data_IF_924210645101
#
_entry.id   IF_924210645101
#
_cell.length_a   1.000
_cell.length_b   1.000
_cell.length_c   1.000
_cell.angle_alpha   90.00
_cell.angle_beta   90.00
_cell.angle_gamma   90.00
#
_symmetry.space_group_name_H-M   'P 1'
#
loop_
_entity.id
_entity.type
_entity.pdbx_description
1 polymer ?
#
# COMPACT_ATOMS: atom_id res chain seq x y z
N UNK A 1 3.86 -39.07 9.58
CA UNK A 1 4.53 -40.20 8.82
C UNK A 1 5.28 -40.69 10.04
N UNK A 2 6.07 -41.77 9.58
CA UNK A 2 6.79 -42.92 10.39
C UNK A 2 8.89 -42.20 9.88
N UNK A 3 8.82 -41.50 8.82
CA UNK A 3 9.64 -40.82 8.39
C UNK A 3 10.10 -39.72 8.71
N UNK A 4 9.07 -39.04 9.43
CA UNK A 4 8.52 -37.28 9.82
C UNK A 4 10.25 -36.89 10.74
N UNK A 5 9.99 -37.66 11.80
CA UNK A 5 11.18 -37.46 12.43
C UNK A 5 12.59 -37.06 11.56
N UNK A 6 13.18 -38.04 11.36
CA UNK A 6 14.40 -38.23 10.40
C UNK A 6 14.22 -37.19 9.48
N UNK A 7 13.35 -36.54 8.69
CA UNK A 7 13.06 -35.18 7.72
C UNK A 7 13.35 -34.31 8.71
N UNK A 8 12.92 -33.97 9.70
CA UNK A 8 12.38 -32.75 10.83
C UNK A 8 14.60 -32.86 11.78
N UNK A 9 15.05 -33.52 11.85
CA UNK A 9 16.40 -33.86 11.68
C UNK A 9 17.28 -32.92 11.14
N UNK A 10 17.05 -34.15 9.74
CA UNK A 10 17.75 -33.46 8.54
C UNK A 10 17.79 -31.81 8.48
N UNK A 11 16.29 -31.55 8.14
CA UNK A 11 15.76 -29.94 8.56
C UNK A 11 16.46 -28.75 9.35
N UNK A 12 16.51 -29.34 10.95
CA UNK A 12 17.55 -28.59 11.66
C UNK A 12 18.98 -28.96 11.53
N UNK A 13 19.61 -29.48 10.85
CA UNK A 13 20.95 -29.33 10.53
C UNK A 13 20.32 -28.48 9.46
N UNK A 14 20.12 -28.50 8.35
CA UNK A 14 20.13 -27.50 7.29
C UNK A 14 19.92 -26.17 8.00
N UNK A 15 18.58 -25.72 8.44
CA UNK A 15 18.48 -24.45 9.06
C UNK A 15 19.40 -23.66 9.94
N UNK A 16 20.12 -24.40 10.65
CA UNK A 16 21.02 -23.82 11.40
C UNK A 16 22.20 -23.18 10.65
N UNK A 17 22.39 -23.53 9.66
CA UNK A 17 23.41 -22.90 8.65
C UNK A 17 22.71 -21.36 8.12
N UNK A 18 21.42 -20.85 8.57
CA UNK A 18 20.85 -20.05 8.34
C UNK A 18 20.42 -18.80 9.18
N UNK A 19 20.73 -17.71 8.83
CA UNK A 19 20.84 -16.38 10.33
C UNK A 19 19.35 -15.53 9.56
N UNK A 20 18.82 -15.70 8.58
CA UNK A 20 17.88 -14.85 8.28
C UNK A 20 16.90 -15.43 7.07
N UNK A 21 15.84 -15.28 7.31
CA UNK A 21 14.37 -15.93 6.22
C UNK A 21 14.02 -14.68 5.23
N UNK A 22 13.76 -15.29 4.32
CA UNK A 22 13.16 -14.37 3.22
C UNK A 22 11.77 -15.47 2.44
N UNK A 23 10.82 -14.80 2.50
CA UNK A 23 9.68 -15.73 2.34
C UNK A 23 8.66 -14.76 1.73
N UNK A 24 7.27 -15.40 1.02
CA UNK A 24 6.27 -14.96 0.63
C UNK A 24 5.58 -15.18 1.34
N UNK A 25 4.43 -14.50 2.01
CA UNK A 25 3.41 -15.34 3.47
C UNK A 25 3.85 -15.69 4.22
N UNK A 26 5.06 -16.55 4.25
CA UNK A 26 5.78 -17.41 5.06
C UNK A 26 5.57 -16.54 6.58
N UNK A 27 4.99 -15.50 7.53
CA UNK A 27 5.18 -14.97 8.56
C UNK A 27 4.02 -15.47 9.15
N UNK A 28 2.81 -16.18 8.02
CA UNK A 28 1.49 -16.00 8.65
C UNK A 28 0.87 -17.98 7.86
N UNK A 29 2.08 -18.35 7.36
CA UNK A 29 2.16 -19.49 6.24
C UNK A 29 2.94 -20.68 7.18
N UNK A 30 3.87 -20.78 6.44
CA UNK A 30 5.04 -21.53 6.23
C UNK A 30 5.51 -21.69 7.52
N UNK A 31 5.82 -20.40 8.23
CA UNK A 31 6.79 -20.35 9.87
C UNK A 31 5.78 -20.94 10.67
N UNK A 32 4.58 -20.87 11.29
CA UNK A 32 3.91 -21.47 12.34
C UNK A 32 3.67 -22.84 12.17
N UNK A 33 3.67 -23.12 10.56
CA UNK A 33 3.41 -24.99 10.35
C UNK A 33 4.72 -25.49 10.71
N UNK A 34 5.88 -24.96 10.17
CA UNK A 34 7.48 -25.64 10.78
C UNK A 34 7.61 -25.12 12.01
N UNK A 35 7.36 -23.83 13.06
CA UNK A 35 7.66 -24.37 14.49
C UNK A 35 6.86 -25.27 15.19
N UNK A 36 5.42 -25.66 14.33
CA UNK A 36 4.44 -26.76 15.28
C UNK A 36 5.25 -28.02 15.22
N UNK A 37 5.48 -28.36 13.61
CA UNK A 37 6.49 -29.67 13.46
C UNK A 37 7.46 -30.15 14.27
N UNK A 38 8.28 -28.97 14.20
CA UNK A 38 9.61 -28.84 15.28
C UNK A 38 9.31 -29.18 16.87
N UNK A 39 8.02 -28.43 17.49
CA UNK A 39 7.33 -28.45 19.12
C UNK A 39 6.93 -30.05 19.08
N UNK A 40 6.54 -30.41 17.98
CA UNK A 40 5.99 -32.12 17.97
C UNK A 40 6.71 -32.98 18.36
N UNK A 41 8.11 -32.72 17.83
CA UNK A 41 9.48 -33.34 18.05
C UNK A 41 9.97 -32.90 18.87
N UNK A 42 9.71 -32.04 19.85
CA UNK A 42 10.38 -31.78 21.07
C UNK A 42 11.80 -31.01 20.97
N UNK A 43 11.87 -30.16 19.60
CA UNK A 43 13.18 -28.86 18.95
C UNK A 43 12.80 -28.03 19.12
N UNK A 44 13.70 -26.98 19.30
CA UNK A 44 13.28 -25.47 19.07
C UNK A 44 13.61 -25.21 17.29
N UNK A 45 12.62 -24.83 16.77
CA UNK A 45 12.62 -23.94 15.41
C UNK A 45 13.85 -23.13 15.39
N UNK A 46 14.78 -23.30 14.78
CA UNK A 46 16.58 -22.99 14.28
C UNK A 46 15.62 -21.09 14.48
N UNK A 47 15.21 -20.93 13.34
CA UNK A 47 14.63 -19.64 12.89
C UNK A 47 13.38 -18.68 13.32
N UNK A 48 12.78 -19.49 14.24
CA UNK A 48 12.13 -19.06 15.08
C UNK A 48 11.94 -17.25 15.22
N UNK A 49 13.32 -16.93 16.00
CA UNK A 49 13.52 -15.25 16.45
C UNK A 49 14.46 -15.02 15.05
N UNK A 50 14.82 -15.47 14.30
CA UNK A 50 15.88 -14.73 12.95
C UNK A 50 15.12 -13.34 12.38
N UNK A 51 16.11 -12.60 11.66
CA UNK A 51 15.43 -11.57 10.83
C UNK A 51 14.69 -12.36 9.58
N UNK A 52 13.58 -11.66 9.47
CA UNK A 52 12.62 -12.55 8.76
C UNK A 52 11.81 -11.18 7.66
N UNK A 53 12.57 -11.37 6.59
CA UNK A 53 11.82 -10.40 5.19
C UNK A 53 10.46 -11.25 4.39
N UNK A 54 9.48 -11.06 5.23
CA UNK A 54 8.53 -11.45 4.25
C UNK A 54 7.53 -10.07 3.17
N UNK A 55 7.91 -10.93 1.57
CA UNK A 55 7.73 -10.23 0.70
C UNK A 55 6.49 -9.59 0.44
N UNK A 56 5.42 -10.47 1.04
CA UNK A 56 3.92 -10.05 0.70
C UNK A 56 3.71 -8.74 1.14
N UNK A 57 3.87 -8.69 2.82
CA UNK A 57 3.53 -6.92 3.11
C UNK A 57 4.26 -6.09 1.85
N UNK A 58 5.56 -5.73 1.94
CA UNK A 58 5.81 -5.05 1.24
C UNK A 58 5.35 -4.90 -0.27
N UNK A 59 5.38 -5.94 -1.11
CA UNK A 59 4.43 -5.59 -2.02
C UNK A 59 2.87 -4.98 -2.23
N UNK A 60 2.30 -5.48 -0.64
CA UNK A 60 0.51 -4.83 -1.08
C UNK A 60 1.17 -3.93 -0.72
N UNK A 61 2.25 -3.00 -0.12
CA UNK A 61 2.45 -1.41 0.03
C UNK A 61 2.33 -0.69 -0.92
N UNK A 62 3.48 -1.54 -1.90
CA UNK A 62 3.74 -0.79 -3.13
C UNK A 62 2.78 -0.70 -4.45
N UNK A 63 1.72 -2.01 -4.78
CA UNK A 63 1.51 -2.53 -5.88
C UNK A 63 -0.20 -3.20 -5.49
N UNK A 64 -0.65 -3.07 -4.08
CA UNK A 64 -2.18 -3.20 -3.82
C UNK A 64 -3.33 -2.15 -4.68
N UNK A 65 -2.62 -0.77 -4.89
CA UNK A 65 -3.53 -0.18 -5.61
C UNK A 65 -3.57 0.22 -7.26
N UNK A 66 -2.95 -0.59 -7.68
CA UNK A 66 -2.80 -1.35 -9.02
C UNK A 66 -2.63 -2.40 -9.92
N UNK A 67 -2.71 -3.16 -8.75
CA UNK A 67 -2.49 -4.90 -9.34
C UNK A 67 -3.86 -5.51 -8.88
N UNK A 68 -4.47 -6.35 -9.30
CA UNK A 68 -5.77 -7.25 -9.34
C UNK A 68 -5.78 -8.04 -7.61
N UNK A 69 -4.61 -8.86 -7.45
CA UNK A 69 -3.98 -8.93 -6.44
C UNK A 69 -2.82 -9.08 -5.95
N UNK A 70 -1.85 -9.19 -5.04
CA UNK A 70 -0.73 -9.22 -5.08
C UNK A 70 -0.36 -11.01 -4.51
N UNK A 71 -0.56 -11.85 -5.44
CA UNK A 71 -0.28 -13.12 -5.00
C UNK A 71 1.27 -12.95 -5.59
N UNK A 72 1.98 -14.12 -5.43
CA UNK A 72 3.22 -14.54 -5.81
C UNK A 72 2.91 -14.38 -7.42
N UNK A 73 2.41 -15.42 -8.27
CA UNK A 73 1.55 -15.15 -9.79
C UNK A 73 1.45 -14.20 -10.51
N UNK A 74 0.55 -13.05 -9.67
CA UNK A 74 0.63 -12.29 -10.29
C UNK A 74 1.50 -11.09 -10.45
N UNK A 75 1.89 -11.10 -9.14
CA UNK A 75 3.39 -9.87 -9.13
C UNK A 75 4.52 -9.96 -10.58
N UNK A 76 4.34 -11.16 -10.81
CA UNK A 76 5.45 -12.07 -11.51
C UNK A 76 5.48 -11.54 -13.33
N UNK A 77 3.65 -11.74 -13.08
CA UNK A 77 3.00 -11.36 -14.59
C UNK A 77 3.33 -9.74 -14.33
N UNK A 78 2.74 -9.57 -13.72
CA UNK A 78 2.43 -7.53 -13.84
C UNK A 78 3.80 -6.72 -13.25
N UNK A 79 4.84 -7.30 -12.64
CA UNK A 79 5.67 -6.83 -11.83
C UNK A 79 7.21 -7.18 -12.81
N UNK A 80 7.38 -8.53 -12.71
CA UNK A 80 8.70 -8.99 -13.22
C UNK A 80 8.30 -9.46 -14.83
N UNK A 81 7.05 -9.72 -15.50
CA UNK A 81 6.69 -10.10 -16.66
C UNK A 81 6.96 -11.59 -17.17
N UNK A 82 6.56 -12.01 -16.14
CA UNK A 82 7.21 -13.72 -16.35
C UNK A 82 5.35 -14.32 -16.09
N UNK A 83 5.43 -15.01 -17.50
CA UNK A 83 4.26 -15.77 -17.47
C UNK A 83 4.32 -17.68 -17.02
N UNK A 84 3.86 -18.11 -16.95
CA UNK A 84 3.76 -19.64 -16.38
C UNK A 84 2.86 -20.34 -16.99
N UNK A 85 3.07 -21.07 -17.65
CA UNK A 85 2.54 -21.95 -18.29
C UNK A 85 2.37 -23.80 -17.31
N UNK A 86 1.60 -24.11 -17.51
CA UNK A 86 1.12 -25.65 -16.55
C UNK A 86 1.53 -26.11 -15.62
N UNK A 87 1.54 -25.38 -14.45
CA UNK A 87 1.96 -24.67 -12.72
C UNK A 87 0.43 -25.78 -12.66
N UNK A 88 1.35 -26.65 -11.44
CA UNK A 88 0.22 -27.52 -10.54
C UNK A 88 -0.45 -26.53 -9.79
N UNK A 89 -1.73 -26.71 -9.59
CA UNK A 89 -2.77 -26.82 -8.72
C UNK A 89 -2.14 -26.59 -7.43
N UNK A 90 -1.94 -25.80 -6.46
CA UNK A 90 -1.15 -25.90 -4.63
C UNK A 90 -1.90 -26.95 -4.00
N UNK A 91 -3.09 -26.97 -4.58
CA UNK A 91 -4.38 -27.93 -3.63
C UNK A 91 -3.87 -29.62 -4.30
N UNK A 92 -3.29 -29.78 -5.46
CA UNK A 92 -2.69 -30.84 -5.67
C UNK A 92 -1.77 -31.66 -4.94
N UNK A 93 -0.77 -30.56 -4.49
CA UNK A 93 0.73 -30.71 -4.26
C UNK A 93 0.47 -32.18 -3.20
N UNK A 94 -0.25 -31.80 -2.19
CA UNK A 94 -0.33 -32.57 -0.71
C UNK A 94 -1.07 -34.44 -1.73
N UNK A 95 -2.10 -34.50 -2.59
CA UNK A 95 -2.34 -35.79 -3.30
C UNK A 95 -1.36 -36.56 -3.80
N UNK A 96 -0.68 -35.62 -4.38
CA UNK A 96 0.87 -35.60 -5.64
C UNK A 96 1.73 -36.43 -4.48
N UNK A 97 2.06 -35.77 -3.28
CA UNK A 97 2.88 -36.57 -2.37
C UNK A 97 2.61 -37.95 -2.09
N UNK A 98 0.91 -37.93 -1.33
CA UNK A 98 1.06 -39.15 -0.67
C UNK A 98 0.70 -40.14 -1.51
N UNK A 99 0.63 -39.76 -2.72
CA UNK A 99 0.95 -40.78 -3.93
C UNK A 99 2.44 -41.31 -4.09
N UNK A 100 3.26 -40.53 -4.15
CA UNK A 100 4.44 -40.87 -3.46
C UNK A 100 5.27 -41.57 -2.90
N UNK A 101 4.33 -41.15 -1.39
CA UNK A 101 4.32 -41.73 -0.16
C UNK A 101 4.45 -43.57 -0.39
N UNK A 102 3.28 -43.65 -1.09
CA UNK A 102 2.63 -45.08 -1.27
C UNK A 102 3.91 -46.09 -2.89
N UNK A 103 3.59 -45.44 -3.31
CA UNK A 103 4.28 -45.98 -5.09
C UNK A 103 5.42 -45.94 -4.90
N UNK A 104 6.71 -45.05 -4.21
CA UNK A 104 7.70 -44.47 -4.21
C UNK A 104 7.92 -43.89 -5.59
N UNK A 105 6.83 -43.76 -6.53
CA UNK A 105 6.92 -42.82 -7.86
C UNK A 105 7.02 -41.69 -7.60
N UNK A 106 8.43 -40.59 -8.27
CA UNK A 106 8.71 -39.47 -7.09
C UNK A 106 8.23 -38.60 -8.90
N UNK A 107 7.98 -39.26 -9.68
CA UNK A 107 7.65 -38.81 -11.56
C UNK A 107 6.55 -38.12 -11.46
N UNK A 108 5.49 -37.95 -10.76
CA UNK A 108 4.64 -37.12 -10.26
C UNK A 108 5.14 -35.70 -9.55
N UNK A 109 5.82 -35.46 -8.64
CA UNK A 109 6.50 -34.86 -7.96
C UNK A 109 7.21 -33.55 -8.70
N UNK A 110 7.58 -34.13 -10.02
CA UNK A 110 9.14 -33.07 -10.97
C UNK A 110 8.50 -31.74 -11.10
N UNK A 111 7.53 -31.46 -11.50
CA UNK A 111 6.64 -30.59 -11.22
C UNK A 111 6.28 -29.56 -10.36
N UNK A 112 5.92 -29.84 -9.36
CA UNK A 112 6.01 -29.52 -7.88
C UNK A 112 7.80 -28.86 -7.48
N UNK A 113 8.34 -29.32 -7.78
CA UNK A 113 9.85 -29.02 -7.66
C UNK A 113 10.03 -27.92 -8.32
N UNK A 114 9.87 -27.63 -9.76
CA UNK A 114 9.80 -27.24 -10.45
C UNK A 114 9.19 -25.52 -10.10
N UNK A 115 8.28 -26.03 -9.77
CA UNK A 115 7.55 -25.25 -8.84
C UNK A 115 7.73 -24.02 -8.02
N UNK A 116 8.06 -24.68 -7.42
CA UNK A 116 9.00 -24.24 -5.95
C UNK A 116 10.45 -23.54 -6.41
N UNK A 117 11.14 -24.11 -7.37
CA UNK A 117 12.37 -23.01 -7.78
C UNK A 117 11.81 -21.72 -8.34
N UNK A 118 10.64 -21.80 -9.54
CA UNK A 118 10.59 -20.88 -10.04
C UNK A 118 9.67 -19.70 -8.85
N UNK A 119 9.48 -20.13 -7.57
CA UNK A 119 9.42 -19.30 -6.50
C UNK A 119 9.89 -18.31 -5.85
N UNK A 120 11.09 -19.67 -5.45
CA UNK A 120 12.32 -19.20 -4.94
C UNK A 120 12.73 -18.32 -5.59
N UNK A 121 13.02 -18.09 -7.24
CA UNK A 121 13.99 -17.22 -7.59
C UNK A 121 12.98 -15.66 -8.25
N UNK A 122 11.74 -15.97 -7.86
CA UNK A 122 10.54 -14.80 -8.28
C UNK A 122 10.73 -14.29 -7.20
N UNK A 123 11.01 -14.95 -6.09
CA UNK A 123 11.27 -13.65 -4.42
C UNK A 123 12.26 -13.28 -4.72
N UNK A 124 13.79 -13.98 -5.00
CA UNK A 124 14.93 -13.21 -5.38
C UNK A 124 15.10 -11.77 -6.07
N UNK A 125 14.09 -11.85 -7.39
CA UNK A 125 13.84 -11.07 -8.18
C UNK A 125 13.15 -9.83 -7.85
N UNK A 126 12.29 -10.47 -7.41
CA UNK A 126 10.94 -9.43 -6.90
C UNK A 126 11.31 -8.20 -5.45
N UNK A 127 12.53 -8.94 -4.65
CA UNK A 127 13.16 -8.50 -3.58
C UNK A 127 14.23 -7.26 -4.27
N UNK A 128 15.10 -7.78 -5.04
CA UNK A 128 15.70 -6.85 -6.29
C UNK A 128 14.99 -5.79 -6.52
N UNK A 129 14.09 -6.07 -7.42
CA UNK A 129 13.05 -5.16 -8.33
C UNK A 129 12.61 -4.12 -7.35
N UNK A 130 11.78 -4.30 -5.59
CA UNK A 130 11.34 -3.99 -4.86
C UNK A 130 12.62 -2.20 -4.25
N UNK A 131 13.60 -3.59 -4.13
CA UNK A 131 14.89 -2.52 -3.78
C UNK A 131 15.08 -1.36 -4.49
N UNK A 132 15.25 -1.45 -5.42
CA UNK A 132 15.72 -0.57 -7.04
C UNK A 132 14.45 0.06 -6.96
N UNK A 133 13.08 0.02 -6.91
CA UNK A 133 11.96 0.75 -7.10
C UNK A 133 12.13 1.81 -6.15
N UNK A 134 12.36 0.97 -4.51
CA UNK A 134 12.02 2.19 -3.73
C UNK A 134 13.43 3.12 -3.21
N UNK A 135 14.60 2.77 -4.05
CA UNK A 135 15.86 3.57 -3.66
C UNK A 135 16.00 4.98 -4.94
N UNK A 136 15.74 3.97 -6.31
CA UNK A 136 15.83 5.02 -7.25
C UNK A 136 14.68 4.33 -8.23
N UNK A 137 13.64 4.96 -7.95
CA UNK A 137 12.02 4.93 -8.60
C UNK A 137 12.54 5.06 -9.62
N UNK A 138 12.86 6.52 -10.53
CA UNK A 138 13.04 7.01 -11.69
C UNK A 138 13.83 6.08 -12.65
N UNK A 139 14.99 6.10 -11.89
CA UNK A 139 15.92 4.19 -12.86
C UNK A 139 14.91 3.34 -13.03
N UNK A 140 14.49 2.90 -12.12
CA UNK A 140 13.65 1.81 -12.02
C UNK A 140 12.37 1.44 -13.02
N UNK A 141 12.32 2.49 -13.56
CA UNK A 141 11.31 2.52 -14.42
C UNK A 141 9.57 2.21 -13.82
N UNK A 142 9.41 2.93 -12.83
CA UNK A 142 8.37 3.61 -11.81
C UNK A 142 7.40 4.53 -13.21
N UNK A 143 5.89 3.68 -13.71
CA UNK A 143 5.56 4.22 -14.92
C UNK A 143 4.11 4.66 -14.10
N UNK A 144 3.41 4.21 -13.50
CA UNK A 144 2.28 4.37 -13.02
C UNK A 144 2.44 5.25 -11.85
N UNK A 145 1.04 5.94 -12.29
CA UNK A 145 0.82 6.84 -10.70
C UNK A 145 0.39 6.39 -9.18
N UNK A 146 0.22 4.97 -9.53
CA UNK A 146 -0.22 4.24 -8.63
C UNK A 146 0.62 3.60 -7.93
N UNK A 147 1.80 3.58 -8.54
CA UNK A 147 3.06 3.34 -7.86
C UNK A 147 3.74 3.75 -7.38
N UNK A 148 3.81 5.22 -7.99
CA UNK A 148 4.28 6.47 -7.37
C UNK A 148 3.27 7.11 -6.07
N UNK A 149 2.59 6.48 -5.92
CA UNK A 149 0.92 6.89 -4.84
C UNK A 149 1.97 6.18 -3.70
N UNK A 150 2.18 4.66 -3.57
CA UNK A 150 2.09 4.20 -2.90
C UNK A 150 3.46 4.09 -2.59
N UNK A 151 4.83 4.57 -3.80
CA UNK A 151 5.42 4.86 -2.75
C UNK A 151 5.95 6.09 -1.88
N UNK A 152 5.20 7.60 -2.39
CA UNK A 152 4.87 8.82 -1.89
C UNK A 152 4.56 8.40 -0.23
N UNK A 153 3.84 7.15 0.30
CA UNK A 153 3.50 7.05 1.02
C UNK A 153 4.35 6.15 2.32
N UNK A 154 5.01 5.47 1.43
CA UNK A 154 6.33 4.72 2.16
C UNK A 154 7.64 5.60 2.42
N UNK A 155 7.96 6.64 1.69
CA UNK A 155 8.39 7.41 2.11
C UNK A 155 7.79 8.65 3.15
N UNK A 156 6.51 8.50 3.40
CA UNK A 156 6.23 9.74 4.38
C UNK A 156 6.37 8.76 5.61
N UNK A 157 5.82 7.10 5.51
CA UNK A 157 5.96 6.83 6.77
C UNK A 157 7.40 6.84 7.17
N UNK A 158 8.38 6.86 6.32
CA UNK A 158 9.87 7.09 7.15
C UNK A 158 10.11 8.41 7.59
N UNK A 159 9.42 9.34 7.08
CA UNK A 159 9.96 10.78 7.59
C UNK A 159 10.84 11.75 6.26
N UNK A 160 10.56 10.62 5.11
CA UNK A 160 11.33 10.87 3.84
C UNK A 160 10.65 12.40 2.99
N UNK A 161 10.11 13.44 3.85
CA UNK A 161 9.33 14.37 3.16
C UNK A 161 9.84 14.96 1.90
N UNK A 162 11.16 15.06 1.30
CA UNK A 162 11.26 15.77 -0.04
C UNK A 162 11.04 14.51 -0.90
N UNK A 163 11.41 13.41 -0.57
CA UNK A 163 10.90 11.98 -1.18
C UNK A 163 9.48 12.00 -1.67
N UNK A 164 8.89 11.62 -0.71
CA UNK A 164 7.14 11.89 -0.64
C UNK A 164 6.83 12.40 -1.80
N UNK A 165 7.58 13.95 -1.30
CA UNK A 165 6.19 15.02 -1.98
C UNK A 165 7.25 14.77 -3.65
N UNK A 166 7.97 14.41 -3.76
CA UNK A 166 8.73 13.80 -6.07
C UNK A 166 7.75 12.93 -5.65
N UNK A 167 7.62 12.16 -5.11
CA UNK A 167 6.94 11.13 -5.33
C UNK A 167 5.09 11.19 -5.78
N UNK A 168 4.34 12.03 -4.79
CA UNK A 168 2.89 12.67 -5.25
C UNK A 168 3.20 13.34 -6.09
N UNK A 169 4.25 14.19 -6.58
CA UNK A 169 4.14 14.83 -8.07
C UNK A 169 4.23 14.03 -9.15
N UNK A 170 5.31 12.63 -8.94
CA UNK A 170 5.30 12.24 -10.26
C UNK A 170 3.74 10.98 -10.43
N UNK A 171 3.27 10.82 -9.22
CA UNK A 171 1.85 10.55 -9.08
C UNK A 171 0.95 10.69 -9.99
N UNK A 172 1.00 12.47 -9.98
CA UNK A 172 0.14 13.21 -10.82
C UNK A 172 0.43 13.63 -12.06
N UNK A 173 1.66 13.33 -12.61
CA UNK A 173 2.04 13.40 -13.81
C UNK A 173 2.09 12.38 -14.77
N UNK A 174 1.89 10.87 -13.80
CA UNK A 174 1.97 9.87 -14.39
C UNK A 174 0.29 9.02 -14.87
N UNK A 175 0.09 8.70 -15.86
CA UNK A 175 -1.64 7.92 -15.93
C UNK A 175 -2.00 7.03 -14.31
N UNK A 176 -3.21 8.05 -14.03
CA UNK A 176 -3.50 7.27 -12.88
C UNK A 176 -4.77 7.17 -12.83
N UNK A 177 -5.47 6.31 -12.39
CA UNK A 177 -7.09 6.24 -12.15
C UNK A 177 -7.75 7.18 -10.91
N UNK A 178 -8.54 8.08 -11.70
CA UNK A 178 -9.60 9.60 -10.88
C UNK A 178 -9.36 9.71 -9.30
N UNK A 179 -9.51 8.10 -8.77
CA UNK A 179 -9.45 8.42 -7.25
C UNK A 179 -7.93 8.30 -6.67
N UNK A 180 -7.37 8.03 -7.49
CA UNK A 180 -5.41 7.93 -7.11
C UNK A 180 -4.88 9.19 -7.11
N UNK A 181 -5.80 9.64 -8.06
CA UNK A 181 -4.98 11.65 -8.29
C UNK A 181 -5.88 12.07 -7.23
N UNK A 182 -6.99 11.72 -7.14
CA UNK A 182 -7.62 12.77 -6.42
C UNK A 182 -7.20 12.38 -4.81
N UNK A 183 -6.47 11.24 -4.32
CA UNK A 183 -5.67 10.69 -3.42
C UNK A 183 -4.33 11.41 -2.71
N UNK A 184 -3.81 11.45 -3.97
CA UNK A 184 -2.14 12.27 -4.21
C UNK A 184 -2.71 13.62 -4.30
N UNK A 185 -3.46 14.21 -4.81
CA UNK A 185 -4.04 15.60 -4.56
C UNK A 185 -3.97 15.74 -2.72
N UNK A 186 -5.19 15.17 -2.44
CA UNK A 186 -5.17 15.39 -1.13
C UNK A 186 -4.19 15.35 -0.12
N UNK A 187 -3.22 13.99 -0.12
CA UNK A 187 -2.26 13.58 0.67
C UNK A 187 -1.01 14.75 0.54
N UNK A 188 -0.99 15.52 -0.96
CA UNK A 188 0.37 16.10 -1.04
C UNK A 188 0.36 17.63 -0.75
N UNK A 189 -1.34 17.86 -0.98
CA UNK A 189 -1.85 19.42 -0.09
C UNK A 189 -1.71 19.47 1.13
N UNK A 190 -1.85 18.37 2.04
CA UNK A 190 -1.75 18.19 3.88
C UNK A 190 -0.23 18.09 3.38
N UNK A 191 0.91 17.84 2.66
CA UNK A 191 2.22 17.56 2.91
C UNK A 191 3.13 19.12 2.95
N UNK A 192 2.16 19.48 2.08
CA UNK A 192 2.63 21.17 1.90
C UNK A 192 2.53 22.04 2.85
N UNK A 193 1.07 21.79 3.53
CA UNK A 193 0.39 22.61 4.74
C UNK A 193 1.87 22.13 5.82
N UNK A 194 2.02 20.77 5.71
CA UNK A 194 2.90 20.57 7.39
C UNK A 194 3.90 20.96 7.26
N UNK A 195 4.67 21.29 6.13
CA UNK A 195 6.39 22.45 5.48
C UNK A 195 5.47 23.69 5.76
N UNK A 196 4.44 24.42 5.72
CA UNK A 196 4.16 25.35 5.54
C UNK A 196 4.47 26.46 4.38
N UNK A 197 4.28 25.46 3.22
CA UNK A 197 3.90 25.59 2.02
C UNK A 197 2.60 25.93 1.56
N UNK A 198 2.53 26.72 2.06
CA UNK A 198 1.01 27.49 1.87
C UNK A 198 0.40 27.84 0.39
N UNK A 199 1.34 28.24 -0.71
CA UNK A 199 0.71 28.14 -1.75
C UNK A 199 0.83 27.35 -2.32
N UNK A 200 1.76 26.74 -2.69
CA UNK A 200 1.02 25.33 -3.63
C UNK A 200 0.07 24.29 -2.74
N UNK A 201 -0.09 24.25 -1.61
CA UNK A 201 -1.59 23.91 -0.97
C UNK A 201 -2.63 24.63 -1.40
N UNK A 202 -2.74 25.67 -1.62
CA UNK A 202 -3.63 26.44 -1.88
C UNK A 202 -4.23 26.18 -3.66
N UNK A 203 -3.13 26.43 -4.11
CA UNK A 203 -2.66 25.93 -6.18
C UNK A 203 -3.96 24.52 -5.49
N UNK A 204 -3.98 23.67 -5.03
CA UNK A 204 -4.52 22.17 -5.23
C UNK A 204 -5.63 22.81 -4.65
N UNK A 205 -6.02 23.28 -3.66
CA UNK A 205 -7.19 23.59 -2.87
C UNK A 205 -8.27 23.96 -4.06
N UNK A 206 -7.87 25.11 -4.52
CA UNK A 206 -8.53 25.59 -5.76
C UNK A 206 -8.75 25.21 -6.76
N UNK A 207 -7.92 24.45 -7.16
CA UNK A 207 -8.03 24.12 -8.59
C UNK A 207 -8.92 22.66 -8.32
N UNK A 208 -9.15 22.07 -7.27
CA UNK A 208 -10.31 21.17 -7.30
C UNK A 208 -11.60 22.02 -6.56
N UNK A 209 -11.61 23.21 -6.20
CA UNK A 209 -12.85 23.52 -6.12
C UNK A 209 -13.44 24.00 -7.47
N UNK A 210 -12.61 24.86 -8.42
CA UNK A 210 -12.19 25.49 -9.47
C UNK A 210 -13.04 23.83 -10.63
N UNK A 211 -12.42 22.98 -10.62
CA UNK A 211 -12.85 21.83 -11.48
C UNK A 211 -14.61 21.16 -11.08
N UNK A 212 -14.89 21.79 -9.81
CA UNK A 212 -15.94 21.10 -9.44
C UNK A 212 -16.28 19.68 -9.09
N UNK A 213 -15.35 18.76 -9.30
CA UNK A 213 -15.26 17.25 -8.92
C UNK A 213 -15.33 17.25 -7.50
N UNK A 214 -16.74 16.60 -7.29
CA UNK A 214 -17.81 17.52 -6.14
C UNK A 214 -17.52 16.84 -5.15
N UNK A 215 -17.09 15.61 -5.17
CA UNK A 215 -17.34 14.65 -3.57
C UNK A 215 -16.66 14.95 -2.54
N UNK A 216 -15.73 16.00 -2.76
CA UNK A 216 -14.67 15.63 -1.35
C UNK A 216 -14.97 17.38 -0.78
N UNK A 217 -15.49 17.41 0.40
CA UNK A 217 -15.79 18.83 1.64
C UNK A 217 -14.43 19.42 1.45
N UNK A 218 -12.93 18.48 2.12
CA UNK A 218 -11.85 19.47 2.63
C UNK A 218 -11.23 20.33 2.01
N UNK A 219 -11.62 20.58 0.50
CA UNK A 219 -10.79 21.61 -0.31
C UNK A 219 -10.94 23.36 0.23
N UNK A 220 -12.43 22.84 0.07
CA UNK A 220 -13.61 24.44 0.72
C UNK A 220 -12.88 24.24 2.58
N UNK A 221 -12.91 22.87 3.02
CA UNK A 221 -12.53 23.52 4.53
C UNK A 221 -10.88 24.02 4.91
N UNK A 222 -10.54 23.37 4.12
CA UNK A 222 -8.89 23.85 3.84
C UNK A 222 -8.80 25.25 3.49
N UNK A 223 -9.19 25.59 2.51
CA UNK A 223 -9.24 27.21 2.08
C UNK A 223 -9.89 28.16 2.86
N UNK A 224 -11.00 27.57 3.47
CA UNK A 224 -11.16 28.59 4.47
C UNK A 224 -10.25 28.85 5.60
N UNK A 225 -9.84 27.66 5.95
CA UNK A 225 -8.71 27.74 7.05
C UNK A 225 -7.86 28.79 7.03
N UNK A 226 -7.55 28.91 5.39
CA UNK A 226 -6.05 29.42 5.66
C UNK A 226 -6.26 31.09 5.24
N UNK A 227 -7.40 31.41 4.80
CA UNK A 227 -8.18 32.82 4.38
C UNK A 227 -8.77 33.49 5.72
N UNK A 228 -8.95 32.74 6.59
CA UNK A 228 -9.27 32.81 8.04
C UNK A 228 -8.29 33.32 9.14
N UNK A 229 -7.06 31.75 9.16
CA UNK A 229 -5.94 31.84 9.69
C UNK A 229 -4.61 32.42 9.41
N UNK A 230 -4.48 32.41 8.35
CA UNK A 230 -2.61 33.12 7.62
C UNK A 230 -3.28 34.06 6.87
N UNK A 231 -4.17 34.76 6.26
CA UNK A 231 -4.74 35.91 5.09
C UNK A 231 -5.68 36.77 6.46
N UNK A 232 -6.10 36.22 7.33
CA UNK A 232 -6.93 36.99 7.91
C UNK A 232 -8.19 37.90 6.92
N UNK A 233 -8.70 36.96 6.23
CA UNK A 233 -9.74 37.49 5.17
C UNK A 233 -11.12 36.64 5.47
N UNK A 234 -11.86 37.49 5.71
CA UNK A 234 -13.00 36.79 6.46
C UNK A 234 -13.88 36.25 5.24
N UNK A 235 -14.12 37.34 4.85
CA UNK A 235 -14.91 37.55 3.29
C UNK A 235 -15.32 36.17 2.52
N UNK A 236 -13.66 36.16 2.10
CA UNK A 236 -13.30 34.95 0.73
C UNK A 236 -13.22 33.79 1.96
N UNK A 237 -13.17 33.26 3.22
CA UNK A 237 -13.51 32.47 3.88
C UNK A 237 -15.23 31.99 4.30
N UNK A 238 -16.22 32.73 4.24
CA UNK A 238 -17.33 32.89 4.51
C UNK A 238 -17.79 32.63 2.80
N UNK A 239 -17.60 33.33 1.74
CA UNK A 239 -17.85 32.65 0.26
C UNK A 239 -18.21 30.74 0.49
N UNK A 240 -16.34 30.62 0.38
CA UNK A 240 -16.39 29.16 0.68
C UNK A 240 -17.15 28.06 1.66
N UNK A 241 -17.40 28.86 3.02
CA UNK A 241 -18.03 28.16 3.71
C UNK A 241 -19.47 27.92 2.87
N UNK A 242 -20.31 29.09 2.90
CA UNK A 242 -21.81 28.90 2.38
C UNK A 242 -21.69 28.41 1.02
N UNK A 243 -20.58 28.29 0.18
CA UNK A 243 -20.46 27.01 -1.12
C UNK A 243 -20.86 25.78 -0.92
N UNK A 244 -20.01 25.64 0.22
CA UNK A 244 -20.05 24.17 0.75
C UNK A 244 -21.09 23.80 1.35
N UNK A 245 -21.60 24.54 2.42
CA UNK A 245 -23.41 24.63 2.29
C UNK A 245 -24.09 24.13 1.60
N UNK A 246 -24.14 25.16 0.90
CA UNK A 246 -25.06 24.86 -0.51
C UNK A 246 -24.70 23.81 -1.47
N UNK A 247 -24.00 23.91 -1.56
CA UNK A 247 -23.73 21.88 -2.40
C UNK A 247 -23.73 20.45 -1.76
N UNK A 248 -23.32 20.65 -0.31
CA UNK A 248 -24.03 19.73 0.48
C UNK A 248 -25.43 19.33 0.87
N UNK A 249 -26.29 20.30 0.87
CA UNK A 249 -27.77 21.05 0.80
C UNK A 249 -28.40 20.54 -0.44
N UNK A 250 -27.60 20.69 -1.55
CA UNK A 250 -28.17 20.41 -2.99
C UNK A 250 -27.51 18.77 -3.05
N UNK A 251 -26.93 18.40 -2.37
CA UNK A 251 -26.34 16.51 -2.64
C UNK A 251 -25.16 16.33 -3.74
N UNK A 252 -24.82 17.71 -4.43
CA UNK A 252 -23.88 17.76 -5.21
C UNK A 252 -22.44 17.57 -4.35
N UNK A 253 -22.58 18.12 -3.06
CA UNK A 253 -21.53 17.59 -2.59
C UNK A 253 -21.15 16.42 -1.14
N UNK A 254 -20.61 15.24 -1.44
CA UNK A 254 -21.02 14.02 -0.14
C UNK A 254 -19.14 13.77 0.73
N UNK A 255 -19.63 14.48 1.68
CA UNK A 255 -18.97 14.64 2.82
C UNK A 255 -18.76 12.67 3.52
N UNK A 256 -17.60 12.94 3.75
CA UNK A 256 -16.95 11.52 4.61
C UNK A 256 -17.75 11.52 5.20
N UNK A 257 -17.89 12.14 6.41
CA UNK A 257 -18.67 12.06 7.41
C UNK A 257 -20.28 12.23 7.18
N UNK A 258 -20.76 12.02 8.40
CA UNK A 258 -22.38 11.99 8.26
C UNK A 258 -22.68 13.74 8.04
N UNK A 259 -23.73 13.75 6.79
CA UNK A 259 -24.15 14.67 5.92
C UNK A 259 -24.47 15.80 7.62
N UNK A 260 -24.84 15.56 8.37
CA UNK A 260 -25.94 16.90 9.47
C UNK A 260 -24.69 16.72 10.09
N UNK A 261 -24.02 16.50 10.79
CA UNK A 261 -22.60 16.51 11.51
C UNK A 261 -21.64 17.69 10.71
N UNK A 262 -21.24 17.18 9.38
CA UNK A 262 -20.59 18.09 8.13
C UNK A 262 -21.24 19.41 7.88
N UNK A 263 -22.70 19.40 8.04
CA UNK A 263 -23.42 20.53 7.94
C UNK A 263 -23.15 21.48 9.24
N UNK A 264 -23.63 20.90 10.47
CA UNK A 264 -23.68 21.59 11.80
C UNK A 264 -21.88 22.18 12.22
N UNK A 265 -21.09 21.60 12.24
CA UNK A 265 -19.79 21.98 11.64
C UNK A 265 -19.26 23.16 10.77
N UNK A 266 -19.95 23.16 9.65
CA UNK A 266 -19.74 24.38 8.49
C UNK A 266 -20.63 25.83 9.30
N UNK A 267 -21.77 25.35 10.19
CA UNK A 267 -22.57 26.59 10.39
C UNK A 267 -21.84 26.80 11.23
N UNK A 268 -21.05 26.50 11.95
CA UNK A 268 -20.79 26.66 13.51
C UNK A 268 -19.66 27.60 12.70
N UNK A 269 -18.88 26.98 12.01
CA UNK A 269 -17.70 27.69 11.82
C UNK A 269 -18.30 29.23 10.69
N UNK A 270 -19.15 29.04 9.81
CA UNK A 270 -19.79 30.80 9.29
C UNK A 270 -20.49 31.52 10.61
N UNK A 271 -20.72 30.86 11.28
CA UNK A 271 -21.38 32.30 12.37
C UNK A 271 -20.12 32.63 13.50
N UNK A 272 -19.40 32.17 13.45
CA UNK A 272 -17.86 32.51 13.81
C UNK A 272 -17.24 33.25 12.77
N UNK A 273 -17.07 33.26 11.64
CA UNK A 273 -16.32 34.02 10.77
C UNK A 273 -17.34 35.46 10.81
N UNK A 274 -18.61 35.28 10.34
CA UNK A 274 -19.54 36.41 10.65
C UNK A 274 -18.99 37.40 11.36
N UNK A 275 -19.25 36.89 12.70
CA UNK A 275 -18.76 37.51 13.70
C UNK A 275 -17.65 38.16 14.07
N UNK A 276 -16.43 37.78 13.22
CA UNK A 276 -15.28 37.91 13.10
C UNK A 276 -14.79 39.09 12.38
N UNK A 277 -15.60 38.90 11.09
CA UNK A 277 -15.80 40.01 9.76
C UNK A 277 -16.67 41.29 10.22
N UNK A 278 -17.71 41.25 10.95
CA UNK A 278 -18.35 42.15 11.35
C UNK A 278 -17.71 43.00 12.61
N UNK A 279 -16.38 42.45 13.18
CA UNK A 279 -15.54 43.26 14.41
C UNK A 279 -14.47 43.87 13.21
N UNK A 280 -14.20 43.22 12.06
CA UNK A 280 -12.93 43.90 11.50
C UNK A 280 -12.98 44.71 10.68
#
# INVERSE_FOLDING_TARGET
PSEEPALIHLLDDLLQNFRAVVSFNGKAFDLPVLDTRFILWRRQFPLKNAPHLDLLAPARRLWRERLPSCSLTSLEEHVLGIFREGDVPGWLVPALYFEYEKTGDAVPLKPVFTHNVFDILSMVSLTAHMAHRFAEPETAGVVHGADWYSLGRCYEKQGWTTQAERAYCQALAAPCAPNIRQRALETLSYLYKRQAKWEQAVEIWQSLVDAGIADRLYPYEELAKYYEHQLREYEPAIRLVREAIRRIEARDLQPRRPRQRALAELRHRLARLERKNGRA
#
